data_IF_449051969506
#
_entry.id   IF_449051969506
#
_cell.length_a   1.000
_cell.length_b   1.000
_cell.length_c   1.000
_cell.angle_alpha   90.00
_cell.angle_beta   90.00
_cell.angle_gamma   90.00
#
_symmetry.space_group_name_H-M   'P 1'
#
loop_
_entity.id
_entity.type
_entity.pdbx_description
1 polymer ?
#
# COMPACT_ATOMS: atom_id res chain seq x y z
N UNK A 1 -39.12 6.49 49.20
CA UNK A 1 -38.16 6.24 48.71
C UNK A 1 -36.68 6.34 49.28
N UNK A 2 -36.06 5.36 48.95
CA UNK A 2 -34.36 4.94 49.53
C UNK A 2 -33.52 3.72 49.08
N UNK A 3 -33.58 4.36 47.58
CA UNK A 3 -32.32 3.46 46.18
C UNK A 3 -31.05 4.21 46.23
N UNK A 4 -30.47 3.90 47.07
CA UNK A 4 -28.91 3.74 46.55
C UNK A 4 -27.98 4.48 45.90
N UNK A 5 -28.02 5.43 47.44
CA UNK A 5 -26.47 6.15 47.53
C UNK A 5 -25.19 5.20 47.93
N UNK A 6 -24.77 4.48 46.18
CA UNK A 6 -23.84 3.37 46.66
C UNK A 6 -22.59 4.73 46.29
N UNK A 7 -21.79 4.81 47.36
CA UNK A 7 -20.52 5.88 48.12
C UNK A 7 -20.04 5.86 46.19
N UNK A 8 -19.86 7.46 46.13
CA UNK A 8 -19.62 7.59 44.48
C UNK A 8 -18.03 7.34 43.87
N UNK A 9 -17.20 7.51 45.78
CA UNK A 9 -15.87 7.00 45.77
C UNK A 9 -15.81 5.38 45.69
N UNK A 10 -16.46 4.57 46.07
CA UNK A 10 -16.14 3.01 45.85
C UNK A 10 -16.75 3.26 44.37
N UNK A 11 -17.19 3.81 43.39
CA UNK A 11 -17.46 3.27 41.84
C UNK A 11 -16.44 4.23 41.49
N UNK A 12 -15.76 5.31 41.81
CA UNK A 12 -14.53 5.63 41.02
C UNK A 12 -13.19 4.64 41.36
N UNK A 13 -13.12 4.31 42.31
CA UNK A 13 -12.25 3.02 42.78
C UNK A 13 -12.40 1.72 41.94
N UNK A 14 -13.59 1.30 41.92
CA UNK A 14 -13.69 0.12 41.27
C UNK A 14 -13.42 0.20 39.74
N UNK A 15 -14.00 1.47 39.49
CA UNK A 15 -13.56 1.81 37.76
C UNK A 15 -12.06 2.01 37.42
N UNK A 16 -11.42 2.52 38.79
CA UNK A 16 -10.10 2.80 38.10
C UNK A 16 -9.24 1.78 37.95
N UNK A 17 -9.30 0.63 39.01
CA UNK A 17 -8.90 -0.56 39.18
C UNK A 17 -9.06 -0.88 37.73
N UNK A 18 -10.78 -1.29 37.26
CA UNK A 18 -10.69 -1.74 36.56
C UNK A 18 -9.85 -1.24 34.83
N UNK A 19 -9.55 -0.21 34.67
CA UNK A 19 -8.73 0.45 33.89
C UNK A 19 -7.23 0.08 33.88
N UNK A 20 -6.98 0.08 35.35
CA UNK A 20 -5.10 0.01 35.61
C UNK A 20 -4.99 -1.76 34.92
N UNK A 21 -6.03 -2.10 35.67
CA UNK A 21 -5.91 -4.05 35.69
C UNK A 21 -6.36 -4.10 33.76
N UNK A 22 -6.92 -3.76 32.71
CA UNK A 22 -6.73 -3.88 31.55
C UNK A 22 -5.48 -3.35 30.56
N UNK A 23 -5.21 -1.89 31.02
CA UNK A 23 -4.09 -1.48 30.65
C UNK A 23 -2.84 -2.36 30.81
N UNK A 24 -2.68 -3.24 32.39
CA UNK A 24 -1.85 -3.55 32.60
C UNK A 24 -1.59 -5.25 31.92
N UNK A 25 -2.45 -5.30 32.14
CA UNK A 25 -3.07 -6.72 30.70
C UNK A 25 -2.58 -6.82 29.22
N UNK A 26 -3.10 -5.61 28.83
CA UNK A 26 -2.61 -4.71 27.31
C UNK A 26 -1.16 -4.96 27.14
N UNK A 27 -0.44 -4.45 27.99
CA UNK A 27 0.83 -3.52 28.34
C UNK A 27 1.83 -5.32 28.42
N UNK A 28 1.21 -5.83 29.21
CA UNK A 28 1.87 -7.54 29.65
C UNK A 28 2.07 -8.28 28.32
N UNK A 29 0.51 -8.51 27.46
CA UNK A 29 0.38 -9.09 26.29
C UNK A 29 1.76 -8.23 25.12
N UNK A 30 1.54 -7.18 24.90
CA UNK A 30 2.50 -6.87 23.95
C UNK A 30 3.88 -6.97 24.08
N UNK A 31 4.40 -7.14 25.26
CA UNK A 31 5.75 -7.10 26.18
C UNK A 31 6.08 -8.70 25.52
N UNK A 32 4.94 -9.28 26.16
CA UNK A 32 4.89 -10.68 25.66
C UNK A 32 4.79 -11.17 24.32
N UNK A 33 4.29 -10.45 23.10
CA UNK A 33 4.40 -10.63 22.28
C UNK A 33 5.70 -10.51 21.45
N UNK A 34 6.22 -8.87 21.77
CA UNK A 34 7.18 -8.44 21.00
C UNK A 34 8.31 -9.12 21.81
N UNK A 35 8.38 -10.00 22.88
CA UNK A 35 9.95 -10.79 23.07
C UNK A 35 9.28 -12.48 22.42
N UNK A 36 8.39 -12.89 22.03
CA UNK A 36 8.31 -13.72 21.53
C UNK A 36 8.89 -13.41 20.10
N UNK A 37 8.11 -12.17 19.15
CA UNK A 37 8.38 -12.20 17.97
C UNK A 37 9.60 -11.61 17.69
N UNK A 38 10.43 -10.89 19.05
CA UNK A 38 12.17 -10.58 18.66
C UNK A 38 12.76 -11.93 17.67
N UNK A 39 12.68 -12.96 18.11
CA UNK A 39 13.25 -14.04 17.17
C UNK A 39 13.29 -14.34 16.11
N UNK A 40 11.08 -14.33 15.88
CA UNK A 40 10.54 -14.27 14.67
C UNK A 40 11.02 -13.83 13.87
N UNK A 41 11.06 -12.07 13.86
CA UNK A 41 11.15 -11.33 12.73
C UNK A 41 12.56 -10.86 12.54
N UNK A 42 13.65 -11.55 13.23
CA UNK A 42 15.30 -11.53 12.76
C UNK A 42 14.84 -12.85 11.92
N UNK A 43 14.70 -13.84 12.19
CA UNK A 43 14.45 -15.26 11.36
C UNK A 43 13.77 -15.18 9.97
N UNK A 44 12.77 -14.22 9.77
CA UNK A 44 12.00 -13.83 8.66
C UNK A 44 12.92 -12.91 7.62
N UNK A 45 13.59 -12.12 8.25
CA UNK A 45 14.22 -11.26 7.48
C UNK A 45 15.73 -11.84 6.57
N UNK A 46 16.01 -12.87 7.81
CA UNK A 46 17.09 -13.97 6.99
C UNK A 46 16.88 -14.46 5.80
N UNK A 47 15.43 -15.14 6.15
CA UNK A 47 14.95 -16.30 5.29
C UNK A 47 14.42 -15.34 4.04
N UNK A 48 13.88 -14.35 4.42
CA UNK A 48 14.07 -13.01 3.08
C UNK A 48 15.22 -12.92 2.08
N UNK A 49 16.22 -12.34 2.63
CA UNK A 49 17.02 -12.37 2.27
C UNK A 49 17.70 -13.34 1.55
N UNK A 50 17.48 -14.66 1.82
CA UNK A 50 18.54 -15.64 2.04
C UNK A 50 17.72 -16.55 0.46
N UNK A 51 16.08 -16.50 0.50
CA UNK A 51 15.18 -16.84 -0.54
C UNK A 51 15.35 -15.80 -1.96
N UNK A 52 15.16 -14.21 -1.67
CA UNK A 52 15.76 -13.21 -2.74
C UNK A 52 17.00 -13.36 -3.33
N UNK A 53 18.14 -13.33 -2.73
CA UNK A 53 19.14 -13.57 -3.16
C UNK A 53 19.51 -14.95 -3.84
N UNK A 54 19.29 -16.07 -3.40
CA UNK A 54 19.55 -17.61 -4.17
C UNK A 54 18.50 -17.69 -5.19
N UNK A 55 16.82 -16.96 -5.50
CA UNK A 55 16.10 -16.95 -6.45
C UNK A 55 16.68 -16.02 -7.92
N UNK A 56 17.35 -14.59 -7.07
CA UNK A 56 17.74 -13.98 -8.32
C UNK A 56 19.66 -14.58 -9.01
N UNK A 57 19.97 -14.94 -7.94
CA UNK A 57 21.57 -15.78 -8.39
C UNK A 57 21.27 -17.11 -9.38
N UNK A 58 20.10 -17.69 -9.45
CA UNK A 58 19.30 -19.10 -10.10
C UNK A 58 18.63 -18.38 -11.36
N UNK A 59 18.16 -17.66 -11.50
CA UNK A 59 17.68 -16.98 -12.50
C UNK A 59 18.54 -15.86 -13.43
N UNK A 60 19.93 -15.48 -12.71
CA UNK A 60 20.76 -15.08 -14.03
C UNK A 60 22.23 -16.12 -14.13
N UNK A 61 21.82 -17.36 -13.61
CA UNK A 61 23.01 -18.05 -13.69
C UNK A 61 23.26 -18.84 -15.12
N UNK A 62 24.61 -18.89 -16.03
CA UNK A 62 24.78 -18.43 -17.49
C UNK A 62 24.54 -19.91 -17.39
N UNK A 63 23.57 -20.49 -18.70
CA UNK A 63 23.35 -21.63 -19.23
C UNK A 63 23.84 -21.99 -20.21
N UNK A 64 25.06 -21.26 -20.65
CA UNK A 64 26.26 -21.27 -21.48
C UNK A 64 27.47 -21.03 -21.39
N UNK A 65 28.88 -21.97 -21.14
CA UNK A 65 30.26 -20.77 -21.79
C UNK A 65 30.55 -20.60 -23.06
N UNK A 66 30.44 -19.15 -23.21
CA UNK A 66 30.55 -18.95 -24.42
C UNK A 66 32.32 -17.73 -24.21
N UNK A 67 33.38 -18.02 -24.85
CA UNK A 67 34.14 -17.41 -24.69
C UNK A 67 33.83 -16.24 -25.68
N UNK A 68 33.70 -14.93 -25.39
CA UNK A 68 33.51 -13.63 -25.62
C UNK A 68 34.98 -12.68 -25.63
N UNK A 69 35.36 -13.00 -26.01
CA UNK A 69 36.92 -11.88 -26.79
C UNK A 69 36.06 -10.29 -25.82
N UNK A 70 36.53 -9.52 -24.91
CA UNK A 70 35.98 -8.68 -24.74
C UNK A 70 35.07 -7.71 -25.46
N UNK A 71 33.96 -7.25 -24.89
CA UNK A 71 33.38 -6.08 -25.61
C UNK A 71 32.83 -5.23 -24.06
N UNK A 72 32.80 -4.03 -24.29
CA UNK A 72 32.70 -3.08 -23.08
C UNK A 72 31.49 -2.89 -22.27
N UNK A 73 31.39 -2.90 -21.13
CA UNK A 73 30.36 -2.18 -20.13
C UNK A 73 29.13 -2.65 -20.14
N UNK A 74 28.82 -2.90 -18.46
CA UNK A 74 27.18 -3.49 -18.11
C UNK A 74 26.16 -2.08 -18.80
N UNK A 75 25.74 -2.61 -20.23
CA UNK A 75 24.43 -1.63 -20.61
C UNK A 75 23.45 -2.05 -19.48
N UNK A 76 23.34 -1.22 -18.84
CA UNK A 76 21.92 -0.71 -18.57
C UNK A 76 20.92 -1.24 -18.71
N UNK A 77 19.88 -2.58 -18.65
CA UNK A 77 18.85 -2.88 -18.79
C UNK A 77 17.64 -1.57 -18.60
N UNK A 78 17.20 -0.90 -19.57
CA UNK A 78 16.05 0.18 -19.65
C UNK A 78 15.32 -1.12 -18.75
N UNK A 79 14.44 -0.75 -17.48
CA UNK A 79 13.09 -1.31 -16.95
C UNK A 79 12.27 -1.16 -17.74
N UNK A 80 11.49 -1.94 -18.32
CA UNK A 80 10.25 -2.42 -19.17
C UNK A 80 9.10 -1.50 -18.02
N UNK A 81 8.90 -0.08 -19.18
CA UNK A 81 7.63 0.54 -18.50
C UNK A 81 6.30 -0.30 -18.18
N UNK A 82 5.87 -0.06 -16.87
CA UNK A 82 4.97 -1.04 -16.22
C UNK A 82 3.37 -0.59 -17.30
N UNK A 83 2.88 -2.00 -17.36
CA UNK A 83 1.40 -1.38 -18.07
C UNK A 83 0.22 -0.31 -16.93
N UNK A 84 -0.37 -0.29 -17.39
CA UNK A 84 -1.72 0.57 -16.87
C UNK A 84 -2.81 -0.23 -15.57
N UNK A 85 -2.92 -1.74 -15.75
CA UNK A 85 -3.37 -2.61 -15.06
C UNK A 85 -2.05 -3.11 -13.86
N UNK A 86 -1.04 -2.77 -14.41
CA UNK A 86 0.19 -3.53 -13.24
C UNK A 86 0.59 -1.78 -12.47
N UNK A 87 -0.01 -0.42 -12.70
CA UNK A 87 -0.14 0.66 -11.58
C UNK A 87 -1.45 0.16 -10.94
N UNK A 88 -2.17 0.25 -11.56
CA UNK A 88 -3.58 0.33 -11.41
C UNK A 88 -3.70 -0.62 -9.78
N UNK A 89 -2.48 -1.87 -9.42
CA UNK A 89 -2.42 -2.29 -8.03
C UNK A 89 -2.97 -1.42 -6.82
N UNK A 90 -1.79 -0.31 -7.29
CA UNK A 90 -1.46 0.63 -6.51
C UNK A 90 -3.14 1.53 -5.94
N UNK A 91 -3.68 1.57 -6.82
CA UNK A 91 -4.30 3.06 -7.02
C UNK A 91 -5.76 2.48 -7.04
N UNK A 92 -5.49 0.89 -7.18
CA UNK A 92 -7.32 0.19 -6.42
C UNK A 92 -7.19 0.32 -5.05
N UNK A 93 -6.56 0.45 -4.08
CA UNK A 93 -6.16 0.88 -2.75
C UNK A 93 -7.47 1.60 -2.05
N UNK A 94 -7.67 3.03 -3.14
CA UNK A 94 -8.88 4.02 -2.88
C UNK A 94 -9.66 3.88 -3.96
N UNK A 95 -9.25 3.76 -5.20
CA UNK A 95 -10.23 3.38 -6.08
C UNK A 95 -11.90 2.62 -6.51
N UNK A 96 -11.07 1.24 -5.90
CA UNK A 96 -11.52 0.08 -5.86
C UNK A 96 -13.28 0.48 -5.26
N UNK A 97 -13.08 0.91 -3.86
CA UNK A 97 -14.21 1.04 -2.88
C UNK A 97 -14.74 2.43 -2.83
N UNK A 98 -14.04 3.43 -3.23
CA UNK A 98 -14.18 5.10 -3.19
C UNK A 98 -13.73 5.83 -1.74
N UNK A 99 -12.74 4.72 -1.50
CA UNK A 99 -11.96 5.40 0.67
C UNK A 99 -11.62 6.77 -0.08
N UNK A 100 -11.84 7.40 0.75
CA UNK A 100 -11.69 8.62 1.32
C UNK A 100 -12.53 9.85 0.20
N UNK A 101 -13.25 9.23 0.00
CA UNK A 101 -14.65 10.00 -1.40
C UNK A 101 -13.51 9.80 -2.80
N UNK A 102 -12.69 8.86 -3.38
CA UNK A 102 -12.30 8.91 -4.47
C UNK A 102 -13.30 7.84 -5.21
N UNK A 103 -12.92 8.22 -6.96
CA UNK A 103 -14.22 7.98 -7.54
C UNK A 103 -13.78 6.18 -7.71
N UNK A 104 -15.14 5.28 -7.41
CA UNK A 104 -15.14 3.88 -7.83
C UNK A 104 -14.61 3.76 -9.68
N UNK A 105 -14.13 2.82 -9.81
CA UNK A 105 -13.92 2.16 -10.94
C UNK A 105 -14.43 1.12 -10.73
N UNK A 106 -15.89 1.21 -11.14
CA UNK A 106 -16.78 0.08 -11.89
C UNK A 106 -18.32 0.98 -12.86
N UNK A 107 -18.96 -0.04 -13.72
CA UNK A 107 -20.23 0.25 -14.15
C UNK A 107 -20.94 1.30 -13.66
N UNK A 108 -20.89 1.00 -11.76
CA UNK A 108 -21.78 1.64 -11.10
C UNK A 108 -21.02 3.15 -10.63
N UNK A 109 -19.94 3.39 -10.71
CA UNK A 109 -19.64 4.89 -11.01
C UNK A 109 -19.13 5.58 -12.10
N UNK A 110 -19.92 5.07 -13.20
CA UNK A 110 -19.41 5.97 -14.76
C UNK A 110 -20.01 7.40 -14.46
N UNK A 111 -20.87 7.55 -13.88
CA UNK A 111 -21.11 8.68 -14.12
C UNK A 111 -20.37 10.42 -13.70
N UNK A 112 -19.82 9.32 -11.93
CA UNK A 112 -18.54 10.50 -11.66
C UNK A 112 -17.49 10.14 -12.49
N UNK A 113 -17.23 9.17 -13.24
CA UNK A 113 -16.12 9.10 -14.30
C UNK A 113 -16.73 10.31 -15.40
N UNK A 114 -17.74 10.05 -15.84
CA UNK A 114 -18.24 11.07 -17.02
C UNK A 114 -18.19 12.24 -16.52
N UNK A 115 -18.24 12.57 -15.36
CA UNK A 115 -18.47 14.61 -14.84
C UNK A 115 -17.17 15.02 -14.96
N UNK A 116 -16.21 13.94 -14.48
CA UNK A 116 -14.55 13.81 -14.42
C UNK A 116 -13.98 14.09 -16.16
N UNK A 117 -14.13 13.28 -16.55
CA UNK A 117 -13.71 13.22 -18.04
C UNK A 117 -14.41 14.39 -18.88
N UNK A 118 -16.07 15.33 -18.79
CA UNK A 118 -15.86 16.04 -19.08
C UNK A 118 -14.76 17.69 -19.00
N UNK A 119 -14.36 17.33 -17.83
CA UNK A 119 -13.13 18.57 -17.47
C UNK A 119 -12.10 18.32 -18.40
N UNK A 120 -11.98 17.04 -19.21
CA UNK A 120 -10.68 17.00 -20.00
C UNK A 120 -9.71 15.90 -19.91
N UNK A 121 -9.27 14.86 -20.70
CA UNK A 121 -8.24 13.81 -20.44
C UNK A 121 -6.99 14.45 -19.89
N UNK A 122 -6.40 15.42 -20.01
CA UNK A 122 -4.94 16.00 -19.70
C UNK A 122 -5.36 16.81 -18.47
N UNK A 123 -6.74 17.29 -17.81
CA UNK A 123 -6.40 17.72 -16.70
C UNK A 123 -6.48 16.20 -15.66
N UNK A 124 -7.21 15.36 -15.82
CA UNK A 124 -7.41 13.79 -15.37
C UNK A 124 -5.84 13.61 -15.65
N UNK A 125 -4.95 13.01 -16.16
CA UNK A 125 -3.68 13.02 -16.15
C UNK A 125 -2.75 14.13 -14.98
N UNK A 126 -3.32 15.26 -15.16
CA UNK A 126 -2.37 16.19 -14.38
C UNK A 126 -2.87 16.05 -13.13
N UNK A 127 -4.35 15.93 -12.74
CA UNK A 127 -4.45 15.32 -11.34
C UNK A 127 -3.65 14.10 -10.51
N UNK A 128 -3.77 13.11 -11.64
CA UNK A 128 -3.30 11.77 -11.16
C UNK A 128 -1.74 12.19 -11.16
N UNK A 129 -0.71 12.96 -11.87
CA UNK A 129 0.27 12.48 -12.02
C UNK A 129 0.88 13.85 -10.62
N UNK A 130 0.12 14.86 -10.60
CA UNK A 130 0.38 16.10 -9.57
C UNK A 130 -0.53 15.88 -8.11
N UNK A 131 -1.47 15.48 -8.49
CA UNK A 131 -2.46 15.12 -6.98
C UNK A 131 -3.64 15.85 -7.03
N UNK A 132 -4.59 15.83 -6.18
CA UNK A 132 -5.51 16.84 -5.90
C UNK A 132 -5.69 16.27 -4.63
N UNK A 133 -6.45 17.17 -4.20
CA UNK A 133 -7.11 16.77 -2.77
C UNK A 133 -6.99 15.87 -1.86
N UNK A 134 -6.90 14.39 -1.80
CA UNK A 134 -6.53 13.53 -0.70
C UNK A 134 -5.81 12.67 -1.37
N UNK A 135 -5.69 12.67 -2.98
CA UNK A 135 -5.51 11.74 -3.99
C UNK A 135 -4.02 12.53 -4.18
N UNK A 136 -2.94 12.01 -3.23
CA UNK A 136 -1.33 11.98 -3.50
C UNK A 136 -1.03 12.35 -5.09
N UNK A 137 0.05 12.83 -5.09
CA UNK A 137 1.38 13.05 -6.51
C UNK A 137 1.44 11.71 -6.89
N UNK A 138 1.02 11.26 -8.22
CA UNK A 138 1.67 9.69 -8.37
C UNK A 138 1.00 8.70 -7.88
N UNK A 139 -0.24 8.90 -7.20
CA UNK A 139 -1.16 7.25 -6.38
C UNK A 139 0.10 7.60 -5.19
N UNK A 140 0.94 8.32 -4.50
CA UNK A 140 1.93 8.17 -3.80
C UNK A 140 3.13 7.38 -4.16
N UNK A 141 3.11 7.16 -5.28
CA UNK A 141 4.34 6.20 -5.88
C UNK A 141 5.18 7.54 -6.45
N UNK A 142 6.32 7.94 -6.19
CA UNK A 142 6.67 9.03 -6.76
C UNK A 142 7.97 8.24 -7.43
N UNK A 143 8.46 6.80 -7.80
CA UNK A 143 9.38 6.08 -8.71
C UNK A 143 8.17 5.83 -10.08
N UNK A 144 7.04 5.73 -10.36
CA UNK A 144 5.97 6.08 -11.20
C UNK A 144 6.82 6.73 -12.54
N UNK A 145 6.59 6.69 -13.59
CA UNK A 145 6.63 7.53 -14.34
C UNK A 145 5.89 8.28 -15.23
N UNK A 146 5.68 9.55 -15.77
CA UNK A 146 4.22 10.03 -16.22
C UNK A 146 3.35 9.40 -17.04
N UNK A 147 4.11 8.61 -17.92
CA UNK A 147 3.64 7.74 -19.12
C UNK A 147 2.59 6.68 -18.17
N UNK A 148 3.72 6.26 -17.21
CA UNK A 148 2.98 4.84 -16.59
C UNK A 148 1.94 5.37 -15.62
N UNK A 149 1.49 6.34 -14.93
CA UNK A 149 0.27 7.19 -14.39
C UNK A 149 -0.60 7.60 -15.65
N UNK A 150 -0.53 7.72 -16.71
CA UNK A 150 -1.33 8.71 -17.72
C UNK A 150 -1.96 6.45 -18.45
N UNK A 151 -1.21 6.08 -18.58
CA UNK A 151 -1.73 4.75 -18.79
C UNK A 151 -2.60 3.88 -17.76
N UNK A 152 -2.29 4.28 -16.30
CA UNK A 152 -3.26 3.52 -15.22
C UNK A 152 -4.61 4.36 -15.31
N UNK A 153 -4.39 5.99 -15.29
CA UNK A 153 -5.81 6.42 -15.70
C UNK A 153 -6.58 5.95 -17.47
N UNK A 154 -6.10 5.39 -18.14
CA UNK A 154 -6.89 4.93 -19.50
C UNK A 154 -7.28 3.60 -19.14
N UNK A 155 -6.63 2.82 -18.60
CA UNK A 155 -7.31 1.47 -18.00
C UNK A 155 -8.33 1.97 -16.77
N UNK A 156 -8.18 2.88 -15.78
CA UNK A 156 -9.62 3.13 -15.43
C UNK A 156 -10.39 3.62 -15.84
N UNK A 157 -10.67 4.46 -16.74
CA UNK A 157 -11.30 5.18 -17.69
C UNK A 157 -11.99 3.75 -18.66
N UNK A 158 -11.56 2.96 -18.98
CA UNK A 158 -11.96 1.90 -19.98
C UNK A 158 -12.19 1.14 -18.98
N UNK A 159 -12.51 0.84 -17.42
CA UNK A 159 -13.06 -0.38 -16.56
C UNK A 159 -14.34 0.86 -15.66
N UNK A 160 -14.05 1.57 -15.62
CA UNK A 160 -15.52 2.68 -15.24
C UNK A 160 -16.28 2.81 -16.38
N UNK A 161 -16.35 2.62 -17.50
CA UNK A 161 -17.69 2.56 -18.59
C UNK A 161 -18.63 1.79 -18.45
#
# INVERSE_FOLDING_TARGET
MSETQMNDSTFSRLFIIMILAMTILTITIMVLASLASSGVNAKLDERYEQESTQSIAQRIAPVGTFSAETVAAPVAVAAVPLTGEEVYVSCGACHDSGTLGAPIVSAAGAADWNTRLAQGLDTLYNHAINGINNMPAKGGNASLSDDEIKAAVDYMLERAK
#
